data_IF_000332261892
#
_entry.id   IF_000332261892
#
_cell.length_a   1.000
_cell.length_b   1.000
_cell.length_c   1.000
_cell.angle_alpha   90.00
_cell.angle_beta   90.00
_cell.angle_gamma   90.00
#
_symmetry.space_group_name_H-M   'P 1'
#
loop_
_entity.id
_entity.type
_entity.pdbx_description
1 polymer ?
#
# COMPACT_ATOMS: atom_id res chain seq x y z
N UNK A 1 -16.26 -53.68 -7.52
CA UNK A 1 -15.22 -53.08 -7.25
C UNK A 1 -15.34 -51.85 -7.37
N UNK A 2 -15.68 -50.67 -7.44
CA UNK A 2 -15.46 -49.22 -8.10
C UNK A 2 -14.45 -48.96 -7.57
N UNK A 3 -13.32 -48.54 -8.06
CA UNK A 3 -11.91 -47.89 -7.99
C UNK A 3 -12.65 -46.67 -7.86
N UNK A 4 -12.37 -45.60 -6.67
CA UNK A 4 -12.15 -44.23 -7.30
C UNK A 4 -10.55 -43.87 -7.41
N UNK A 5 -10.49 -43.64 -8.18
CA UNK A 5 -9.16 -42.61 -9.30
C UNK A 5 -8.55 -41.57 -8.17
N UNK A 6 -7.36 -41.43 -7.94
CA UNK A 6 -6.78 -40.96 -6.84
C UNK A 6 -7.17 -39.92 -7.39
N UNK A 7 -7.72 -38.59 -6.82
CA UNK A 7 -7.82 -37.14 -6.45
C UNK A 7 -6.65 -36.76 -6.58
N UNK A 8 -6.00 -35.84 -7.62
CA UNK A 8 -4.56 -35.61 -7.43
C UNK A 8 -4.84 -34.17 -6.71
N UNK A 9 -3.79 -33.70 -6.36
CA UNK A 9 -3.30 -32.82 -5.13
C UNK A 9 -4.48 -31.50 -5.73
N UNK A 10 -5.38 -31.24 -5.08
CA UNK A 10 -6.12 -29.93 -5.59
C UNK A 10 -5.02 -28.32 -5.56
N UNK A 11 -5.27 -28.17 -6.29
CA UNK A 11 -5.17 -26.92 -6.86
C UNK A 11 -4.98 -25.76 -5.72
N UNK A 12 -4.57 -25.21 -5.03
CA UNK A 12 -5.11 -24.30 -3.63
C UNK A 12 -4.47 -23.01 -4.49
N UNK A 13 -5.90 -22.42 -4.82
CA UNK A 13 -6.14 -21.07 -5.72
C UNK A 13 -5.69 -19.92 -4.35
N UNK A 14 -4.95 -18.87 -4.97
CA UNK A 14 -4.57 -17.68 -3.67
C UNK A 14 -4.91 -16.73 -4.34
N UNK A 15 -6.13 -15.81 -3.62
CA UNK A 15 -6.41 -14.34 -4.01
C UNK A 15 -5.45 -13.28 -3.42
N UNK A 16 -5.02 -12.50 -4.14
CA UNK A 16 -4.18 -11.21 -3.28
C UNK A 16 -4.89 -10.00 -3.73
N UNK A 17 -5.79 -9.59 -2.89
CA UNK A 17 -6.44 -7.90 -2.65
C UNK A 17 -5.08 -7.10 -2.69
N UNK A 18 -5.58 -6.30 -3.52
CA UNK A 18 -4.16 -4.93 -3.91
C UNK A 18 -5.45 -3.52 -3.80
N UNK A 19 -5.69 -3.20 -4.81
CA UNK A 19 -6.00 -1.39 -4.77
C UNK A 19 -6.50 -0.83 -5.91
N UNK A 20 -6.52 0.06 -6.50
CA UNK A 20 -7.04 0.86 -7.67
C UNK A 20 -5.78 0.18 -8.91
N UNK A 21 -6.17 -0.32 -10.17
CA UNK A 21 -5.38 -0.42 -11.11
C UNK A 21 -3.83 0.20 -11.57
N UNK A 22 -4.64 1.97 -11.21
CA UNK A 22 -3.42 3.05 -11.55
C UNK A 22 -2.40 3.26 -10.56
N UNK A 23 -2.40 2.20 -9.18
CA UNK A 23 -2.06 2.24 -8.30
C UNK A 23 -0.55 1.19 -7.95
N UNK A 24 0.19 1.15 -7.71
CA UNK A 24 1.27 0.14 -7.17
C UNK A 24 1.12 -0.95 -6.54
N UNK A 25 -0.40 -0.82 -5.81
CA UNK A 25 -0.89 -2.21 -5.34
C UNK A 25 -0.64 -3.66 -6.42
N UNK A 26 -1.56 -3.08 -7.52
CA UNK A 26 -1.51 -4.06 -8.15
C UNK A 26 -0.48 -4.63 -8.93
N UNK A 27 0.39 -3.75 -9.85
CA UNK A 27 1.39 -4.63 -9.84
C UNK A 27 2.22 -5.30 -8.93
N UNK A 28 2.32 -5.00 -7.44
CA UNK A 28 3.04 -5.48 -6.37
C UNK A 28 1.83 -7.05 -6.69
N UNK A 29 1.03 -7.22 -6.24
CA UNK A 29 0.23 -8.65 -6.28
C UNK A 29 0.17 -8.89 -8.08
N UNK A 30 0.66 -8.58 -9.05
CA UNK A 30 0.48 -8.76 -10.76
C UNK A 30 1.86 -9.68 -10.39
N UNK A 31 3.09 -9.09 -9.91
CA UNK A 31 4.30 -9.72 -9.98
C UNK A 31 4.32 -10.82 -8.89
N UNK A 32 3.99 -10.79 -7.63
CA UNK A 32 4.25 -12.10 -6.81
C UNK A 32 3.43 -12.94 -7.48
N UNK A 33 1.77 -12.64 -8.58
CA UNK A 33 1.26 -13.91 -8.85
C UNK A 33 2.09 -14.27 -10.22
N UNK A 34 2.61 -13.42 -10.72
CA UNK A 34 3.75 -13.99 -12.29
C UNK A 34 4.48 -14.86 -11.47
N UNK A 35 5.53 -14.77 -10.25
CA UNK A 35 6.42 -15.76 -10.07
C UNK A 35 5.98 -16.91 -9.34
N UNK A 36 4.59 -16.80 -8.59
CA UNK A 36 4.21 -17.82 -8.37
C UNK A 36 3.55 -18.93 -8.93
N UNK A 37 2.90 -18.60 -9.95
CA UNK A 37 2.35 -19.36 -11.05
C UNK A 37 3.45 -20.25 -11.94
N UNK A 38 5.00 -19.06 -12.43
CA UNK A 38 5.72 -19.93 -12.67
C UNK A 38 6.05 -21.04 -12.19
N UNK A 39 6.50 -21.04 -11.54
CA UNK A 39 6.73 -22.93 -10.62
C UNK A 39 5.50 -23.36 -10.15
N UNK A 40 3.89 -23.18 -10.59
CA UNK A 40 3.17 -23.79 -10.59
C UNK A 40 2.89 -25.33 -10.34
N UNK A 41 3.65 -26.07 -11.46
CA UNK A 41 3.53 -27.47 -11.67
C UNK A 41 4.39 -28.14 -10.40
N UNK A 42 4.97 -27.04 -9.79
CA UNK A 42 6.03 -27.93 -8.60
C UNK A 42 5.29 -27.88 -7.14
N UNK A 43 4.59 -27.01 -6.59
CA UNK A 43 3.74 -26.70 -5.65
C UNK A 43 2.60 -26.38 -5.76
N UNK A 44 2.05 -26.83 -7.02
CA UNK A 44 0.45 -26.79 -6.95
C UNK A 44 -0.53 -25.31 -6.38
N UNK A 45 0.03 -24.13 -6.37
CA UNK A 45 -0.57 -23.22 -5.81
C UNK A 45 -0.60 -22.40 -7.37
N UNK A 46 -1.56 -21.88 -7.48
CA UNK A 46 -2.43 -21.01 -8.54
C UNK A 46 -2.33 -19.75 -7.61
N UNK A 47 -2.06 -18.20 -8.42
CA UNK A 47 -2.27 -17.22 -7.94
C UNK A 47 -2.61 -16.25 -8.84
N UNK A 48 -3.98 -15.22 -8.42
CA UNK A 48 -4.44 -14.18 -9.03
C UNK A 48 -4.83 -13.28 -8.12
N UNK A 49 -4.89 -12.04 -8.93
CA UNK A 49 -5.06 -10.66 -8.15
C UNK A 49 -6.26 -10.35 -8.46
N UNK A 50 -6.98 -9.25 -7.34
CA UNK A 50 -7.94 -8.68 -7.52
C UNK A 50 -7.67 -7.38 -6.92
N UNK A 51 -8.46 -6.52 -7.65
CA UNK A 51 -8.14 -4.84 -7.59
C UNK A 51 -9.44 -4.05 -6.75
N UNK A 52 -9.38 -3.64 -5.74
CA UNK A 52 -10.15 -3.36 -4.41
C UNK A 52 -10.14 -2.11 -4.17
N UNK A 53 -11.00 -1.37 -2.72
CA UNK A 53 -10.86 -0.24 -2.81
C UNK A 53 -9.54 -0.26 -1.72
N UNK A 54 -8.31 -0.71 -1.37
CA UNK A 54 -7.51 -0.83 -0.83
C UNK A 54 -7.15 -1.22 0.82
N UNK A 55 -6.06 -0.97 1.39
CA UNK A 55 -6.11 -1.52 3.20
C UNK A 55 -6.78 -1.99 3.88
N UNK A 56 -8.26 -0.61 4.35
CA UNK A 56 -9.04 -1.12 5.04
C UNK A 56 -10.03 -2.33 4.63
N UNK A 57 -10.16 -1.92 3.38
CA UNK A 57 -11.10 -3.44 2.23
C UNK A 57 -10.64 -4.23 2.20
N UNK A 58 -9.35 -4.18 2.05
CA UNK A 58 -8.08 -6.01 2.20
C UNK A 58 -8.12 -6.42 3.61
N UNK A 59 -8.39 -5.68 4.37
CA UNK A 59 -7.75 -6.23 5.95
C UNK A 59 -8.90 -7.15 6.16
N UNK A 60 -10.72 -6.42 6.17
CA UNK A 60 -11.30 -6.59 6.41
C UNK A 60 -11.81 -8.37 5.77
N UNK A 61 -11.97 -8.13 4.39
CA UNK A 61 -11.89 -8.81 3.42
C UNK A 61 -11.11 -10.52 3.46
N UNK A 62 -10.05 -9.90 3.96
CA UNK A 62 -9.17 -11.37 4.93
C UNK A 62 -10.10 -12.04 6.02
N UNK A 63 -10.00 -11.11 7.07
CA UNK A 63 -10.69 -11.15 8.15
C UNK A 63 -12.12 -12.34 7.94
N UNK A 64 -13.26 -11.71 6.92
CA UNK A 64 -13.97 -12.66 6.32
C UNK A 64 -13.48 -14.04 5.51
N UNK A 65 -12.63 -14.04 5.07
CA UNK A 65 -11.89 -15.26 4.52
C UNK A 65 -12.01 -15.06 3.04
N UNK A 66 -12.41 -13.85 2.39
CA UNK A 66 -12.76 -13.31 0.96
C UNK A 66 -11.59 -13.57 0.14
N UNK A 67 -10.35 -12.99 0.60
CA UNK A 67 -9.35 -12.81 0.32
C UNK A 67 -8.47 -13.87 1.01
N UNK A 68 -6.91 -14.73 0.36
CA UNK A 68 -5.83 -15.34 0.84
C UNK A 68 -4.81 -14.36 1.24
N UNK A 69 -4.83 -13.25 0.86
CA UNK A 69 -3.36 -12.68 1.02
C UNK A 69 -3.92 -10.81 0.41
N UNK A 70 -3.12 -9.90 0.92
CA UNK A 70 -3.21 -8.57 0.64
C UNK A 70 -2.41 -7.76 0.56
N UNK A 71 -2.07 -6.63 0.02
CA UNK A 71 -0.99 -5.20 -0.28
C UNK A 71 -1.89 -4.51 0.89
N UNK A 72 -1.17 -4.06 1.96
CA UNK A 72 -1.55 -3.29 2.82
C UNK A 72 -1.30 -2.16 3.14
N UNK A 73 -1.03 -1.04 3.84
CA UNK A 73 -0.28 0.12 4.11
C UNK A 73 0.30 -0.40 5.72
N UNK A 74 0.89 -0.37 5.86
CA UNK A 74 1.79 -0.88 7.55
C UNK A 74 1.13 0.54 8.57
N UNK A 75 0.95 1.10 8.63
CA UNK A 75 -0.06 1.70 9.43
C UNK A 75 -1.45 1.51 9.33
N UNK A 76 -2.07 0.86 8.74
CA UNK A 76 -3.69 0.28 8.44
C UNK A 76 -3.18 -1.51 9.15
N UNK A 77 -2.05 -1.93 9.06
CA UNK A 77 -2.09 -3.31 9.30
C UNK A 77 -1.82 -3.22 10.85
N UNK A 78 -0.66 -2.34 11.65
CA UNK A 78 -0.96 -1.81 13.14
C UNK A 78 -2.18 -1.82 13.52
N UNK A 79 -3.05 -1.15 12.60
CA UNK A 79 -4.67 -0.66 13.48
C UNK A 79 -5.45 -1.49 13.05
N UNK A 80 -4.91 -2.61 12.55
CA UNK A 80 -5.72 -4.10 12.50
C UNK A 80 -5.48 -5.23 13.68
N UNK A 81 -4.40 -4.95 13.83
CA UNK A 81 -3.43 -6.04 15.22
C UNK A 81 -3.94 -5.38 16.03
N UNK A 82 -3.48 -4.07 16.72
CA UNK A 82 -4.50 -3.51 17.60
C UNK A 82 -5.73 -3.38 18.22
N UNK A 83 -6.63 -3.32 16.76
CA UNK A 83 -7.93 -2.80 17.17
C UNK A 83 -8.25 -1.83 17.26
N UNK A 84 -7.67 -0.51 16.57
CA UNK A 84 -7.86 0.80 16.71
C UNK A 84 -8.14 1.57 15.42
N UNK A 85 -8.14 2.52 15.48
CA UNK A 85 -8.75 3.30 14.48
C UNK A 85 -9.78 2.73 13.41
N UNK A 86 -9.97 2.28 12.06
CA UNK A 86 -10.86 1.90 11.60
C UNK A 86 -11.31 0.58 11.84
N UNK A 87 -10.29 -0.36 12.84
CA UNK A 87 -10.77 -1.49 13.37
C UNK A 87 -11.13 -1.71 14.56
N UNK A 88 -11.35 0.27 15.36
CA UNK A 88 -11.98 0.21 16.46
C UNK A 88 -13.00 -0.93 17.03
N UNK A 89 -14.77 -0.88 16.09
CA UNK A 89 -15.29 -1.68 15.97
C UNK A 89 -15.61 -3.41 15.84
N UNK A 90 -14.60 -3.34 15.06
CA UNK A 90 -14.13 -4.80 15.04
C UNK A 90 -13.39 -5.72 15.80
N UNK A 91 -12.53 -4.61 16.64
CA UNK A 91 -11.84 -5.47 17.78
C UNK A 91 -10.23 -5.81 16.81
N UNK A 92 -9.11 -6.17 17.99
CA UNK A 92 -7.83 -6.85 17.32
C UNK A 92 -8.01 -7.43 16.42
N UNK A 93 -7.24 -7.73 15.49
CA UNK A 93 -7.15 -9.34 14.95
C UNK A 93 -5.90 -10.01 14.99
N UNK A 94 -6.08 -10.59 15.73
CA UNK A 94 -5.35 -11.77 16.35
C UNK A 94 -4.59 -12.76 15.03
N UNK A 95 -5.47 -12.83 14.68
CA UNK A 95 -5.47 -13.88 13.30
C UNK A 95 -4.42 -13.35 12.17
N UNK A 96 -3.83 -11.89 12.08
CA UNK A 96 -3.10 -11.32 11.13
C UNK A 96 -2.24 -11.66 10.78
N UNK A 97 -1.41 -12.02 10.32
CA UNK A 97 -0.19 -11.89 9.91
C UNK A 97 0.34 -11.81 8.75
N UNK A 98 2.14 -11.03 8.89
CA UNK A 98 3.00 -10.26 7.98
C UNK A 98 3.69 -11.64 7.20
N UNK A 99 3.77 -11.19 5.50
CA UNK A 99 4.66 -12.72 4.88
C UNK A 99 5.74 -11.66 4.54
N UNK A 100 5.97 -9.93 4.08
CA UNK A 100 6.95 -9.50 3.91
C UNK A 100 6.23 -7.77 3.51
N UNK A 101 7.54 -6.90 4.02
CA UNK A 101 7.46 -5.59 3.80
C UNK A 101 7.41 -4.89 2.24
N UNK A 102 7.25 -4.18 1.24
CA UNK A 102 7.60 -3.98 -0.37
C UNK A 102 8.42 -2.56 0.15
N UNK A 103 8.02 -1.68 -0.24
CA UNK A 103 8.34 -0.51 -0.78
C UNK A 103 7.78 0.85 0.30
N UNK A 104 8.69 1.70 0.27
CA UNK A 104 7.85 3.09 1.24
C UNK A 104 7.01 3.35 0.47
N UNK A 105 6.34 4.17 1.17
CA UNK A 105 4.88 4.94 0.31
C UNK A 105 4.53 6.55 1.04
N UNK A 106 5.21 7.71 -0.08
CA UNK A 106 5.46 8.65 1.32
C UNK A 106 4.15 9.04 0.52
N UNK A 107 3.44 10.17 1.61
CA UNK A 107 2.19 11.13 1.49
C UNK A 107 2.53 12.19 0.26
N UNK A 108 1.83 11.79 -0.46
CA UNK A 108 2.02 12.93 -1.52
C UNK A 108 0.81 13.70 -1.80
N UNK A 109 1.23 15.06 -1.67
CA UNK A 109 0.27 16.02 -2.17
C UNK A 109 0.48 16.79 -3.85
N UNK A 110 -0.39 16.89 -4.49
CA UNK A 110 -0.33 17.49 -6.00
C UNK A 110 -1.49 18.18 -6.03
N UNK A 111 -0.93 19.06 -6.40
CA UNK A 111 -1.56 20.75 -6.63
C UNK A 111 -1.82 21.04 -8.02
N UNK A 112 -3.06 21.69 -8.68
CA UNK A 112 -2.78 22.49 -9.64
C UNK A 112 -2.06 23.81 -9.50
N UNK A 113 -1.28 23.87 -10.38
CA UNK A 113 -0.01 25.13 -10.38
C UNK A 113 -0.64 26.42 -10.32
N UNK A 114 -2.12 26.65 -10.73
CA UNK A 114 -2.83 28.12 -10.38
C UNK A 114 -3.38 28.23 -9.43
N UNK A 115 -3.39 26.95 -8.44
CA UNK A 115 -3.72 27.69 -7.03
C UNK A 115 -2.95 28.24 -6.26
N UNK A 116 -1.44 28.63 -6.85
CA UNK A 116 -0.37 29.79 -6.43
C UNK A 116 0.01 28.92 -5.05
N UNK A 117 1.39 29.40 -5.01
CA UNK A 117 2.53 29.59 -3.20
C UNK A 117 1.76 28.86 -2.13
N UNK A 118 1.80 27.23 -2.61
CA UNK A 118 1.25 26.24 -1.77
C UNK A 118 2.00 25.93 -0.91
N UNK A 119 1.56 26.35 0.54
CA UNK A 119 2.24 25.03 1.64
C UNK A 119 0.94 23.93 1.51
N UNK A 120 1.01 23.05 2.68
CA UNK A 120 -0.13 22.18 2.70
C UNK A 120 -1.35 23.16 3.57
N UNK A 121 -0.78 24.17 4.72
CA UNK A 121 -1.62 24.51 5.28
C UNK A 121 -2.50 25.34 4.61
N UNK A 122 -1.92 26.25 2.95
CA UNK A 122 -2.90 26.84 2.45
C UNK A 122 -3.97 25.79 1.78
N UNK A 123 -4.30 24.37 1.92
CA UNK A 123 -5.25 23.69 1.20
C UNK A 123 -6.28 24.00 2.07
N UNK A 124 -6.18 25.11 3.30
CA UNK A 124 -7.47 25.30 3.65
C UNK A 124 -8.56 25.64 3.23
N UNK A 125 -10.16 25.66 3.37
CA UNK A 125 -10.83 26.21 2.38
C UNK A 125 -10.72 25.59 0.69
N UNK A 126 -9.57 25.07 0.34
CA UNK A 126 -9.57 24.42 -1.06
C UNK A 126 -10.29 22.97 -1.33
N UNK A 127 -10.51 22.66 -2.52
CA UNK A 127 -11.07 22.00 -2.93
C UNK A 127 -10.21 20.71 -2.81
N UNK A 128 -10.47 19.58 -1.84
CA UNK A 128 -9.29 18.46 -1.99
C UNK A 128 -9.85 17.01 -2.26
N UNK A 129 -9.34 15.86 -3.09
CA UNK A 129 -9.58 14.32 -2.89
C UNK A 129 -8.61 14.30 -1.85
N UNK A 130 -9.23 13.45 -0.32
CA UNK A 130 -9.09 12.88 0.74
C UNK A 130 -8.90 11.12 0.41
N UNK A 131 -9.41 10.79 -0.50
CA UNK A 131 -9.33 8.77 -1.45
C UNK A 131 -10.52 8.41 -0.33
N UNK A 132 -11.26 7.17 -0.97
CA UNK A 132 -12.35 6.82 -0.14
C UNK A 132 -12.33 5.90 0.69
N UNK A 133 -12.82 5.83 1.26
CA UNK A 133 -13.27 5.60 2.78
C UNK A 133 -12.60 4.07 3.10
N UNK A 134 -12.60 2.87 1.85
CA UNK A 134 -11.95 1.59 2.28
C UNK A 134 -10.24 1.90 1.97
N UNK A 135 -9.60 3.23 1.74
CA UNK A 135 -7.95 3.22 1.08
C UNK A 135 -7.89 2.88 2.65
N UNK A 136 -6.55 2.87 2.42
CA UNK A 136 -5.20 3.06 3.24
C UNK A 136 -4.52 4.84 3.07
N UNK A 137 -4.76 5.09 2.64
CA UNK A 137 -5.01 6.93 2.01
C UNK A 137 -5.61 7.94 2.88
N UNK A 138 -7.20 7.18 2.94
CA UNK A 138 -8.15 7.84 3.60
C UNK A 138 -7.76 7.86 5.75
N UNK A 139 -6.96 6.87 5.99
CA UNK A 139 -5.98 6.00 7.39
C UNK A 139 -5.62 7.13 7.53
N UNK A 140 -4.33 7.43 6.55
CA UNK A 140 -2.88 8.48 6.59
C UNK A 140 -3.57 9.99 6.51
N UNK A 141 -4.46 10.72 5.76
CA UNK A 141 -5.09 12.09 5.37
C UNK A 141 -5.92 12.22 7.18
N UNK A 142 -6.50 10.84 7.79
CA UNK A 142 -7.22 11.14 8.99
C UNK A 142 -6.05 11.08 9.89
N UNK A 143 -5.37 11.12 10.19
CA UNK A 143 -3.97 11.15 11.35
C UNK A 143 -3.31 12.38 11.02
N UNK A 144 -3.29 12.66 9.35
CA UNK A 144 -2.75 14.06 9.60
C UNK A 144 -3.60 15.31 9.91
N UNK A 145 -4.65 15.54 9.63
CA UNK A 145 -5.18 15.87 10.05
C UNK A 145 -5.90 16.02 11.70
N UNK A 146 -5.72 14.73 12.13
CA UNK A 146 -5.87 15.09 13.87
C UNK A 146 -4.91 15.37 14.21
N UNK A 147 -3.25 14.91 13.89
CA UNK A 147 -2.30 16.09 14.37
C UNK A 147 -2.36 17.27 13.87
N UNK A 148 -2.58 18.31 13.44
CA UNK A 148 -3.24 19.71 12.64
C UNK A 148 -4.02 19.96 13.60
N UNK A 149 -4.88 19.48 13.97
CA UNK A 149 -5.84 20.03 14.67
C UNK A 149 -7.20 20.23 13.79
N UNK A 150 -7.49 19.62 12.35
CA UNK A 150 -7.85 19.81 11.69
C UNK A 150 -9.04 18.77 11.22
N UNK A 151 -10.18 19.60 10.34
CA UNK A 151 -11.00 18.14 10.21
C UNK A 151 -11.57 18.27 8.70
N UNK A 152 -12.30 16.90 8.41
CA UNK A 152 -12.93 17.24 6.71
C UNK A 152 -13.75 18.55 6.30
N UNK A 153 -14.35 19.58 7.28
CA UNK A 153 -15.16 20.42 7.19
C UNK A 153 -14.19 21.99 6.83
N UNK A 154 -12.67 21.55 7.13
CA UNK A 154 -11.69 22.15 7.07
C UNK A 154 -11.66 23.12 5.13
N UNK A 155 -12.16 21.67 4.54
CA UNK A 155 -11.96 21.98 3.29
C UNK A 155 -12.77 22.33 2.21
N UNK A 156 -12.73 23.25 1.60
CA UNK A 156 -14.54 23.83 0.96
C UNK A 156 -15.05 22.69 -0.08
N UNK A 157 -14.51 21.24 -0.04
CA UNK A 157 -14.76 20.01 -0.85
C UNK A 157 -13.42 19.27 -0.01
N UNK A 158 -14.40 17.83 0.64
CA UNK A 158 -13.44 16.96 0.51
C UNK A 158 -13.70 15.73 -0.42
N UNK A 159 -13.28 15.50 -1.43
CA UNK A 159 -14.41 14.32 -2.47
C UNK A 159 -13.35 13.33 -2.32
N UNK A 160 -13.99 12.26 -2.21
CA UNK A 160 -13.73 10.46 -1.60
C UNK A 160 -13.74 9.48 -3.00
N UNK A 161 -13.13 10.22 -3.95
CA UNK A 161 -12.41 9.77 -5.27
C UNK A 161 -11.60 8.23 -4.92
N UNK A 162 -11.89 7.81 -6.03
CA UNK A 162 -10.83 6.73 -6.03
C UNK A 162 -9.60 6.77 -6.86
N UNK A 163 -8.24 6.21 -6.43
CA UNK A 163 -6.87 6.58 -6.85
C UNK A 163 -7.26 6.75 -8.79
N UNK A 164 -8.23 5.81 -9.28
CA UNK A 164 -7.87 6.05 -10.68
C UNK A 164 -8.93 7.08 -10.96
N UNK A 165 -9.72 7.78 -10.96
CA UNK A 165 -10.29 8.91 -11.09
C UNK A 165 -9.69 10.21 -10.39
N UNK A 166 -8.51 10.22 -9.77
CA UNK A 166 -7.89 11.86 -9.33
C UNK A 166 -7.04 12.45 -10.21
N UNK A 167 -6.84 12.06 -11.16
CA UNK A 167 -5.75 12.51 -12.16
C UNK A 167 -6.75 13.80 -13.10
N UNK A 168 -7.93 12.55 -13.51
CA UNK A 168 -8.94 13.31 -14.34
C UNK A 168 -9.86 14.43 -13.35
N UNK A 169 -9.88 14.35 -12.58
CA UNK A 169 -10.86 15.42 -11.25
C UNK A 169 -9.40 16.41 -11.31
N UNK A 170 -8.73 16.10 -10.53
CA UNK A 170 -7.48 17.54 -10.40
C UNK A 170 -7.30 18.24 -11.91
N UNK A 171 -7.56 17.67 -12.95
CA UNK A 171 -6.60 18.24 -14.41
C UNK A 171 -8.20 19.03 -15.12
N UNK A 172 -9.53 18.44 -14.64
CA UNK A 172 -11.00 19.34 -14.82
C UNK A 172 -11.36 19.93 -13.88
N UNK A 173 -10.20 20.92 -13.33
CA UNK A 173 -11.01 21.63 -12.18
C UNK A 173 -12.04 21.44 -11.27
N UNK A 174 -11.98 20.22 -10.91
CA UNK A 174 -13.19 19.68 -9.51
C UNK A 174 -12.35 19.84 -8.49
N UNK A 175 -11.12 19.19 -8.53
CA UNK A 175 -10.63 19.57 -7.44
C UNK A 175 -9.09 20.53 -7.51
N UNK A 176 -8.63 21.19 -6.40
CA UNK A 176 -8.07 21.92 -6.41
C UNK A 176 -6.11 21.23 -5.80
N UNK A 177 -6.60 19.58 -5.15
CA UNK A 177 -5.46 19.09 -4.68
C UNK A 177 -5.51 17.70 -4.79
N UNK A 178 -5.10 16.87 -4.83
CA UNK A 178 -5.42 15.23 -4.44
C UNK A 178 -3.90 14.99 -4.02
N UNK A 179 -4.94 13.95 -2.69
CA UNK A 179 -3.51 13.23 -1.98
C UNK A 179 -3.36 11.78 -2.31
N UNK A 180 -2.35 11.39 -2.07
CA UNK A 180 -1.91 9.94 -2.43
C UNK A 180 -1.28 9.19 -1.42
N UNK A 181 -1.04 8.26 -1.33
CA UNK A 181 0.13 7.31 -0.28
C UNK A 181 -0.08 6.01 -1.17
N UNK A 182 1.52 6.67 -1.82
CA UNK A 182 2.18 5.49 -2.79
C UNK A 182 3.27 5.64 -3.14
N UNK A 183 4.23 4.66 -3.11
CA UNK A 183 5.47 4.61 -4.34
C UNK A 183 5.58 5.38 -5.33
N UNK A 184 6.63 6.13 -5.92
CA UNK A 184 6.99 6.61 -6.92
C UNK A 184 7.79 6.06 -7.58
N UNK A 185 7.81 6.49 -9.15
CA UNK A 185 7.06 6.60 -9.84
C UNK A 185 5.71 5.95 -9.47
N UNK A 186 4.13 7.15 -9.81
CA UNK A 186 3.24 6.28 -10.20
C UNK A 186 2.44 7.18 -11.02
N UNK A 187 1.62 6.14 -11.48
CA UNK A 187 1.20 6.12 -12.76
C UNK A 187 0.02 7.30 -12.70
N UNK A 188 -0.91 7.64 -11.48
CA UNK A 188 -1.86 8.14 -11.62
C UNK A 188 -1.48 9.72 -11.46
N UNK A 189 -0.39 9.67 -10.53
CA UNK A 189 0.39 11.47 -10.52
C UNK A 189 1.39 11.71 -12.31
N UNK A 190 1.67 10.83 -12.55
CA UNK A 190 1.95 11.19 -14.05
C UNK A 190 1.26 11.62 -15.01
N UNK A 191 0.12 10.85 -14.74
CA UNK A 191 -0.99 10.86 -15.54
C UNK A 191 -1.22 12.94 -15.57
N UNK A 192 -1.67 13.10 -14.29
CA UNK A 192 -1.99 14.81 -13.55
C UNK A 192 -0.85 15.27 -14.15
N UNK A 193 0.75 15.17 -14.11
CA UNK A 193 1.56 15.84 -14.62
C UNK A 193 1.89 16.31 -15.59
N UNK A 194 1.49 15.31 -16.69
CA UNK A 194 1.65 15.05 -17.61
C UNK A 194 0.43 16.23 -18.79
N UNK A 195 -0.85 15.60 -17.99
CA UNK A 195 -1.95 16.44 -18.71
C UNK A 195 -2.42 18.17 -18.31
N UNK A 196 -1.92 18.33 -16.90
CA UNK A 196 -2.11 19.84 -16.63
C UNK A 196 -0.91 20.11 -15.69
N UNK A 197 -0.55 21.41 -15.21
CA UNK A 197 0.77 21.91 -15.12
C UNK A 197 0.28 21.67 -13.30
N UNK A 198 0.89 21.39 -12.59
CA UNK A 198 1.28 20.86 -11.22
C UNK A 198 2.33 20.81 -10.78
N UNK A 199 1.88 20.94 -9.61
CA UNK A 199 2.69 21.14 -8.22
C UNK A 199 2.99 20.37 -7.25
N UNK A 200 3.99 19.09 -6.68
CA UNK A 200 3.91 18.72 -5.94
C UNK A 200 4.42 19.78 -4.60
N UNK A 201 3.17 19.61 -3.43
CA UNK A 201 3.63 20.44 -2.09
C UNK A 201 4.29 19.53 -0.64
N UNK A 202 5.35 20.14 -0.31
CA UNK A 202 6.06 19.80 0.94
C UNK A 202 4.89 19.19 2.22
N UNK A 203 4.51 18.48 2.70
CA UNK A 203 4.19 18.04 3.90
C UNK A 203 5.16 18.31 4.99
N UNK A 204 4.91 18.60 5.59
CA UNK A 204 6.02 19.46 6.82
C UNK A 204 5.89 19.80 7.78
N UNK A 205 6.72 20.25 8.83
CA UNK A 205 5.97 21.40 10.32
C UNK A 205 5.48 20.40 11.13
N UNK A 206 5.15 21.31 12.34
CA UNK A 206 4.88 21.03 13.96
C UNK A 206 3.49 19.67 14.05
N UNK A 207 2.79 19.87 13.10
CA UNK A 207 1.63 18.39 13.07
C UNK A 207 2.05 17.57 12.78
N UNK A 208 3.14 17.34 11.40
CA UNK A 208 3.89 16.47 11.10
C UNK A 208 5.07 15.70 12.07
N UNK A 209 5.78 16.28 12.67
CA UNK A 209 7.07 16.22 13.49
C UNK A 209 5.85 15.59 15.23
N UNK A 210 4.57 16.27 15.23
CA UNK A 210 4.35 15.96 16.33
C UNK A 210 3.53 14.50 15.78
N UNK A 211 3.38 13.77 14.79
CA UNK A 211 2.74 12.60 14.03
C UNK A 211 3.89 11.46 13.84
N UNK A 212 5.05 11.98 13.56
CA UNK A 212 6.02 11.06 13.26
C UNK A 212 6.60 10.74 14.99
N UNK A 213 6.59 11.77 15.47
CA UNK A 213 6.97 11.22 17.32
C UNK A 213 6.23 10.59 18.01
N UNK A 214 5.08 10.58 17.82
CA UNK A 214 3.83 9.61 18.85
C UNK A 214 3.18 8.44 17.94
N UNK A 215 4.18 8.18 16.65
CA UNK A 215 3.00 6.95 15.62
C UNK A 215 4.11 6.77 15.32
N UNK A 216 4.53 4.89 15.73
CA UNK A 216 5.69 4.82 15.03
C UNK A 216 5.81 3.95 14.02
N UNK A 217 4.26 4.04 13.10
CA UNK A 217 4.01 3.34 11.72
C UNK A 217 4.60 4.46 10.84
N UNK A 218 5.02 5.51 11.20
CA UNK A 218 5.08 6.77 9.91
C UNK A 218 6.41 7.22 10.13
N UNK A 219 7.07 7.59 9.08
CA UNK A 219 8.56 8.17 9.25
C UNK A 219 8.68 9.39 8.12
N UNK A 220 9.74 10.01 7.82
CA UNK A 220 10.22 11.31 7.22
C UNK A 220 10.34 10.68 5.81
N UNK A 221 9.94 11.10 5.26
CA UNK A 221 10.46 10.75 3.71
C UNK A 221 10.53 11.73 2.54
N UNK A 222 11.18 11.65 1.31
CA UNK A 222 11.02 12.56 0.51
C UNK A 222 10.72 12.11 -1.07
N UNK A 223 10.32 12.75 -2.09
CA UNK A 223 9.86 12.58 -3.55
C UNK A 223 10.82 12.97 -3.71
N UNK A 224 11.41 12.19 -4.52
CA UNK A 224 13.05 12.81 -5.50
C UNK A 224 12.25 13.82 -6.50
N UNK A 225 13.15 15.09 -6.62
CA UNK A 225 13.08 15.96 -7.76
C UNK A 225 13.11 14.85 -9.20
N UNK A 226 12.26 15.77 -10.04
CA UNK A 226 12.70 15.53 -11.60
C UNK A 226 11.98 14.54 -11.60
N UNK A 227 11.19 13.52 -10.59
CA UNK A 227 10.61 12.41 -10.90
C UNK A 227 8.85 12.37 -11.82
N UNK A 228 8.31 13.87 -11.83
CA UNK A 228 7.28 14.72 -12.26
C UNK A 228 7.81 15.59 -13.29
N UNK A 229 6.89 15.79 -14.66
CA UNK A 229 7.18 17.03 -15.24
C UNK A 229 6.54 18.55 -14.15
N UNK A 230 7.21 19.14 -14.62
CA UNK A 230 6.89 20.80 -13.27
C UNK A 230 7.69 20.38 -12.23
N UNK A 231 8.15 19.57 -11.81
CA UNK A 231 8.63 19.18 -10.16
C UNK A 231 9.95 18.83 -9.83
N UNK A 232 11.24 19.97 -10.62
CA UNK A 232 12.38 19.64 -10.69
C UNK A 232 13.61 19.05 -8.95
N UNK A 233 12.64 19.46 -8.11
CA UNK A 233 13.46 19.57 -6.77
C UNK A 233 12.40 18.69 -6.15
N UNK A 234 13.40 18.47 -4.51
CA UNK A 234 12.84 17.37 -3.77
C UNK A 234 11.69 17.87 -2.85
N UNK A 235 11.05 16.70 -2.55
CA UNK A 235 9.88 17.42 -1.65
C UNK A 235 9.72 16.59 -0.37
N UNK A 236 10.04 17.33 0.86
CA UNK A 236 10.13 16.25 2.07
C UNK A 236 8.63 15.75 1.91
N UNK A 237 8.28 15.31 2.86
CA UNK A 237 7.31 14.50 3.37
C UNK A 237 7.36 13.88 4.49
N UNK A 238 6.62 12.64 4.42
CA UNK A 238 6.71 11.74 5.42
C UNK A 238 6.00 10.74 4.41
N UNK A 239 5.52 9.58 5.56
CA UNK A 239 4.94 8.00 5.02
C UNK A 239 4.91 7.14 5.57
N UNK A 240 4.34 6.14 5.57
CA UNK A 240 4.39 4.53 5.62
C UNK A 240 5.28 3.16 4.82
N UNK A 241 4.62 2.04 4.59
CA UNK A 241 5.41 1.38 3.90
C UNK A 241 3.80 0.36 3.47
N UNK A 242 4.31 -0.13 1.97
CA UNK A 242 3.37 -1.45 1.67
C UNK A 242 4.10 -2.68 2.02
N UNK A 243 3.09 -3.54 3.05
CA UNK A 243 3.47 -4.76 2.96
C UNK A 243 2.52 -6.06 2.79
N UNK A 244 3.10 -6.77 2.85
CA UNK A 244 1.97 -7.81 2.22
C UNK A 244 1.39 -9.11 3.74
N UNK A 245 0.46 -9.23 3.53
CA UNK A 245 -0.09 -9.94 5.04
C UNK A 245 -1.14 -11.11 4.18
N UNK A 246 -1.56 -11.71 5.51
CA UNK A 246 -2.51 -13.10 5.13
C UNK A 246 -3.01 -12.87 6.55
N UNK A 247 -3.88 -14.50 6.50
CA UNK A 247 -4.51 -14.90 7.70
C UNK A 247 -3.38 -16.08 8.14
N UNK A 248 -3.91 -16.29 9.81
CA UNK A 248 -2.96 -17.44 10.18
C UNK A 248 -3.55 -19.03 9.96
N UNK A 249 -4.67 -18.48 9.06
CA UNK A 249 -5.69 -19.41 8.82
C UNK A 249 -4.60 -19.72 7.12
N UNK A 250 -4.18 -19.20 6.41
CA UNK A 250 -3.43 -19.58 5.48
C UNK A 250 -2.31 -20.97 5.64
N UNK A 251 -2.35 -21.97 4.93
CA UNK A 251 -1.44 -22.84 5.02
C UNK A 251 -0.15 -22.28 5.13
N UNK A 252 0.46 -22.83 6.04
CA UNK A 252 2.23 -22.35 5.97
C UNK A 252 3.32 -22.74 5.44
N UNK A 253 2.50 -23.95 4.07
CA UNK A 253 3.15 -24.05 2.79
C UNK A 253 2.63 -23.27 1.54
N UNK A 254 1.73 -22.66 1.46
CA UNK A 254 1.27 -21.59 0.52
C UNK A 254 1.90 -20.54 0.93
N UNK A 255 2.10 -20.44 2.29
CA UNK A 255 2.92 -18.79 2.39
C UNK A 255 4.13 -19.12 2.52
N UNK A 256 4.88 -19.84 2.61
CA UNK A 256 6.42 -20.22 2.16
C UNK A 256 6.34 -20.14 0.66
N UNK A 257 5.72 -21.18 -0.17
CA UNK A 257 5.35 -20.58 -1.16
C UNK A 257 5.48 -19.26 -1.81
N UNK A 258 4.40 -18.45 -1.81
CA UNK A 258 4.24 -16.79 -2.07
C UNK A 258 5.82 -16.13 -1.65
N UNK A 259 6.18 -16.53 -0.54
CA UNK A 259 7.62 -15.74 -0.05
C UNK A 259 8.69 -16.21 -0.86
N UNK A 260 8.63 -17.79 -0.74
CA UNK A 260 10.02 -18.00 -1.64
C UNK A 260 10.31 -17.62 -3.48
N UNK A 261 9.11 -17.45 -3.88
CA UNK A 261 8.99 -16.87 -5.00
C UNK A 261 9.19 -15.81 -5.20
N UNK A 262 9.12 -14.64 -4.66
CA UNK A 262 9.57 -13.16 -4.77
C UNK A 262 10.77 -13.23 -4.21
N UNK A 263 11.64 -13.64 -3.25
CA UNK A 263 12.42 -13.77 -2.43
C UNK A 263 13.70 -13.97 -3.27
N UNK A 264 14.05 -15.92 -3.68
CA UNK A 264 14.36 -16.47 -4.65
C UNK A 264 14.79 -15.68 -6.04
N UNK A 265 13.78 -14.94 -6.53
CA UNK A 265 13.46 -14.44 -7.79
C UNK A 265 13.25 -13.07 -7.61
N UNK A 266 14.21 -12.31 -7.01
CA UNK A 266 13.96 -10.51 -6.58
C UNK A 266 14.51 -9.88 -7.36
N UNK A 267 15.38 -10.25 -8.33
CA UNK A 267 15.75 -9.43 -9.38
C UNK A 267 15.10 -9.81 -10.87
N UNK A 268 14.13 -10.58 -10.90
CA UNK A 268 13.14 -10.81 -11.80
C UNK A 268 11.95 -10.31 -11.40
N UNK A 269 11.43 -9.66 -10.06
CA UNK A 269 10.76 -9.31 -9.40
C UNK A 269 10.93 -7.47 -9.29
N UNK A 270 12.62 -7.09 -9.41
CA UNK A 270 12.45 -5.52 -9.37
C UNK A 270 12.59 -4.96 -11.04
N UNK A 271 12.50 -6.20 -11.98
CA UNK A 271 12.32 -5.70 -13.20
C UNK A 271 10.88 -5.60 -13.61
N UNK A 272 9.93 -5.90 -13.13
CA UNK A 272 8.37 -6.32 -13.48
C UNK A 272 7.72 -4.20 -12.88
N UNK A 273 8.40 -3.61 -12.34
CA UNK A 273 8.15 -2.11 -12.27
C UNK A 273 9.22 -1.08 -11.57
N UNK A 274 9.31 -0.12 -11.92
CA UNK A 274 10.40 0.54 -11.91
C UNK A 274 9.90 1.03 -10.08
N UNK A 275 9.10 0.94 -10.02
CA UNK A 275 9.08 1.38 -7.84
C UNK A 275 9.66 0.10 -7.46
N UNK A 276 9.70 -0.83 -7.70
CA UNK A 276 10.83 -2.54 -6.78
C UNK A 276 12.09 -2.06 -7.19
N UNK A 277 12.96 -0.76 -7.50
CA UNK A 277 14.04 -1.15 -8.40
C UNK A 277 14.74 -1.62 -7.23
N UNK A 278 14.52 -0.35 -6.26
CA UNK A 278 15.15 -0.61 -4.44
C UNK A 278 15.01 -1.34 -3.65
N UNK A 279 14.59 -2.63 -3.95
CA UNK A 279 13.74 -3.42 -2.91
C UNK A 279 15.46 -4.48 -2.50
N UNK A 280 15.32 -4.64 -1.07
CA UNK A 280 16.55 -5.48 -0.80
C UNK A 280 15.90 -6.40 0.10
N UNK A 281 16.24 -7.95 0.25
CA UNK A 281 15.50 -8.88 1.02
C UNK A 281 15.92 -8.18 2.73
N UNK A 282 16.67 -8.01 2.78
CA UNK A 282 16.87 -7.55 4.35
C UNK A 282 15.97 -6.42 4.88
N UNK A 283 15.37 -5.88 3.97
CA UNK A 283 14.35 -4.17 4.39
C UNK A 283 12.92 -5.36 4.26
N UNK A 284 13.23 -5.78 2.95
CA UNK A 284 11.68 -6.88 2.56
C UNK A 284 11.18 -7.76 4.04
N UNK A 285 12.66 -8.43 4.44
CA UNK A 285 11.93 -9.49 5.93
C UNK A 285 11.92 -8.62 7.22
N UNK A 286 12.48 -7.30 7.36
CA UNK A 286 12.21 -6.62 8.64
C UNK A 286 11.27 -5.60 8.80
N UNK A 287 11.11 -4.19 7.24
CA UNK A 287 10.47 -3.08 7.70
C UNK A 287 8.86 -2.78 7.89
N UNK A 288 8.45 -2.35 8.57
CA UNK A 288 7.18 -1.98 9.07
C UNK A 288 6.83 -3.48 9.17
N UNK A 289 6.73 -4.31 9.55
CA UNK A 289 5.66 -5.43 9.93
C UNK A 289 5.78 -5.52 11.12
N UNK A 290 4.25 -4.82 11.15
CA UNK A 290 3.17 -5.23 13.17
C UNK A 290 2.83 -5.67 12.87
N UNK A 291 2.33 -6.81 12.18
CA UNK A 291 1.75 -7.94 12.37
C UNK A 291 2.71 -9.09 12.88
N UNK A 292 2.60 -10.49 13.81
CA UNK A 292 3.54 -11.53 13.48
C UNK A 292 3.95 -12.01 12.56
N UNK A 293 4.64 -12.30 12.13
CA UNK A 293 5.24 -13.25 10.62
C UNK A 293 4.39 -13.93 10.49
N UNK A 294 4.26 -14.66 9.55
CA UNK A 294 3.41 -15.56 9.35
C UNK A 294 4.30 -16.81 9.16
N UNK A 295 3.88 -18.19 9.68
CA UNK A 295 4.89 -19.29 9.66
C UNK A 295 5.41 -19.77 8.62
N UNK A 296 5.08 -19.93 7.21
CA UNK A 296 6.04 -20.02 6.30
C UNK A 296 6.39 -19.26 5.59
N UNK A 297 6.31 -17.70 6.20
CA UNK A 297 7.17 -16.87 5.85
C UNK A 297 8.52 -16.93 6.98
N UNK A 298 8.34 -16.99 7.84
CA UNK A 298 9.38 -17.14 9.07
C UNK A 298 10.60 -18.03 8.51
N UNK A 299 10.00 -19.54 8.62
CA UNK A 299 10.59 -20.67 7.47
C UNK A 299 11.78 -20.22 7.05
N UNK A 300 11.05 -19.85 5.89
CA UNK A 300 11.97 -19.46 4.43
C UNK A 300 12.79 -18.59 5.11
N UNK A 301 12.70 -17.42 5.95
CA UNK A 301 13.65 -16.32 6.33
C UNK A 301 14.63 -16.69 6.89
N UNK A 302 14.05 -17.77 7.57
CA UNK A 302 15.45 -18.85 8.79
C UNK A 302 16.01 -19.64 7.61
N UNK A 303 15.59 -20.47 6.70
CA UNK A 303 16.11 -21.19 5.79
C UNK A 303 17.49 -20.32 4.90
N UNK A 304 17.54 -18.78 4.43
CA UNK A 304 18.14 -17.76 3.45
C UNK A 304 18.93 -17.45 4.38
N UNK A 305 19.03 -17.38 5.90
CA UNK A 305 19.63 -16.74 6.76
C UNK A 305 19.35 -15.81 7.44
N UNK A 306 18.08 -15.03 6.80
CA UNK A 306 18.00 -13.54 7.33
C UNK A 306 16.70 -13.76 8.65
N UNK A 307 17.25 -12.67 9.37
CA UNK A 307 16.67 -12.87 10.68
C UNK A 307 15.59 -11.96 10.71
N UNK A 308 14.05 -11.94 10.69
CA UNK A 308 13.43 -10.84 11.22
C UNK A 308 13.35 -10.00 12.15
#
# INVERSE_FOLDING_TARGET
>A
MSGSAPQGPKDHHVVIGTGGVTGVYYPVGGAICKLVNHERAQHQVRCSVESTDGSVYNLKALRAGELDAAVVQSDTQAQAVEGTGKFAEAGADGGLRALFSVHPEPFTVLARADVGGITFADLKGKRVNVGNPGSGQRVVVTALLDALGWNLEDFALASELRTDEQAAALCDNKVDAIFFVARHPNASIAEAANTCDTVLVSVTGVGVDKLLANTPHYRAAVIPGGTYRGNPRDVPTFGVSATVVAEASLSAETAYVMVKAVFANLDEFKSLHPAFATLSKEDMARESLFAPLHEGAARYFQEIGLRP
#
